data_IF_474267672252
#
_entry.id   IF_474267672252
#
_cell.length_a   1.000
_cell.length_b   1.000
_cell.length_c   1.000
_cell.angle_alpha   90.00
_cell.angle_beta   90.00
_cell.angle_gamma   90.00
#
_symmetry.space_group_name_H-M   'P 1'
#
loop_
_entity.id
_entity.type
_entity.pdbx_description
1 polymer ?
#
# COMPACT_ATOMS: atom_id res chain seq x y z
N UNK A 1 4.36 13.66 26.28
CA UNK A 1 5.56 13.89 24.99
C UNK A 1 5.43 12.74 24.09
N UNK A 2 5.21 12.69 22.82
CA UNK A 2 5.44 11.86 21.61
C UNK A 2 6.27 11.45 22.11
N UNK A 3 6.74 10.06 21.88
CA UNK A 3 8.18 9.28 21.79
C UNK A 3 9.09 9.47 20.57
N UNK A 4 9.89 9.35 20.33
CA UNK A 4 10.75 9.09 18.78
C UNK A 4 10.38 7.95 18.21
N UNK A 5 10.05 7.36 17.33
CA UNK A 5 10.06 6.36 16.66
C UNK A 5 11.65 5.82 16.65
N UNK A 6 11.59 4.21 17.26
CA UNK A 6 13.04 3.79 17.73
C UNK A 6 12.77 2.91 16.72
N UNK A 7 12.24 1.91 15.60
CA UNK A 7 11.63 0.98 15.00
C UNK A 7 13.23 1.33 13.83
N UNK A 8 13.51 -0.37 13.11
CA UNK A 8 14.26 -0.04 12.22
C UNK A 8 14.05 -0.49 10.80
N UNK A 9 14.18 0.29 10.05
CA UNK A 9 13.71 0.42 8.52
C UNK A 9 14.30 -1.25 7.82
N UNK A 10 13.02 -1.93 7.36
CA UNK A 10 13.10 -2.79 6.86
C UNK A 10 13.99 -4.25 7.59
N UNK A 11 13.69 -4.18 8.80
CA UNK A 11 13.85 -5.31 9.56
C UNK A 11 12.11 -5.93 10.37
N UNK A 12 11.87 -7.13 9.29
CA UNK A 12 10.99 -7.48 9.35
C UNK A 12 10.52 -7.93 10.84
N UNK A 13 8.79 -6.99 11.16
CA UNK A 13 8.54 -7.01 12.64
C UNK A 13 7.83 -8.04 12.69
N UNK A 14 7.96 -9.29 13.60
CA UNK A 14 7.74 -10.35 13.72
C UNK A 14 6.78 -10.54 15.55
N UNK A 15 6.22 -9.21 16.21
CA UNK A 15 5.97 -9.17 17.31
C UNK A 15 5.04 -7.86 17.15
N UNK A 16 3.71 -8.01 17.92
CA UNK A 16 3.06 -6.67 18.26
C UNK A 16 3.98 -5.83 19.49
N UNK A 17 3.58 -4.67 19.14
CA UNK A 17 4.10 -4.07 20.44
C UNK A 17 3.05 -4.09 22.09
N UNK A 18 3.77 -4.15 22.80
CA UNK A 18 3.14 -3.56 24.00
C UNK A 18 1.85 -2.88 24.02
N UNK A 19 1.81 -1.57 22.74
CA UNK A 19 1.35 -0.48 22.89
C UNK A 19 -0.57 -1.54 21.86
N UNK A 20 0.37 -2.08 21.26
CA UNK A 20 -0.55 -2.79 20.19
C UNK A 20 -1.59 -4.08 20.60
N UNK A 21 -0.75 -4.85 21.30
CA UNK A 21 -2.01 -5.86 21.98
C UNK A 21 -2.88 -5.18 23.28
N UNK A 22 -2.51 -4.15 23.86
CA UNK A 22 -3.30 -3.31 24.52
C UNK A 22 -5.00 -2.26 23.64
N UNK A 23 -4.34 -2.07 22.53
CA UNK A 23 -4.99 -1.51 21.89
C UNK A 23 -6.59 -2.09 21.43
N UNK A 24 -6.81 -3.51 21.41
CA UNK A 24 -7.28 -4.60 21.16
C UNK A 24 -7.77 -5.24 22.55
N UNK A 25 -8.71 -4.09 23.10
CA UNK A 25 -9.24 -4.47 24.51
C UNK A 25 -10.13 -5.90 24.55
N UNK A 26 -10.96 -6.29 23.83
CA UNK A 26 -11.63 -8.08 23.76
C UNK A 26 -10.48 -8.43 23.20
N UNK A 27 -9.38 -8.53 22.46
CA UNK A 27 -9.07 -9.55 22.01
C UNK A 27 -9.23 -9.19 20.37
N UNK A 28 -8.44 -8.93 19.95
CA UNK A 28 -8.22 -8.70 17.74
C UNK A 28 -8.58 -10.37 17.28
N UNK A 29 -8.67 -11.33 18.16
CA UNK A 29 -9.48 -12.46 17.49
C UNK A 29 -10.93 -12.75 17.52
N UNK A 30 -11.61 -11.61 18.27
CA UNK A 30 -12.97 -11.26 17.74
C UNK A 30 -13.11 -11.08 16.51
N UNK A 31 -12.06 -10.01 16.31
CA UNK A 31 -12.13 -9.50 14.64
C UNK A 31 -12.04 -10.41 13.65
N UNK A 32 -10.66 -11.09 13.79
CA UNK A 32 -10.33 -12.04 13.44
C UNK A 32 -11.69 -13.29 12.35
N UNK A 33 -12.27 -13.60 13.57
CA UNK A 33 -13.81 -14.21 13.31
C UNK A 33 -14.78 -13.67 12.47
N UNK A 34 -14.64 -12.13 12.34
CA UNK A 34 -15.69 -11.48 11.57
C UNK A 34 -15.31 -12.03 9.82
N UNK A 35 -16.90 -11.79 9.42
CA UNK A 35 -16.55 -12.52 7.63
C UNK A 35 -16.56 -10.56 7.27
N UNK A 36 -15.67 -11.03 5.81
CA UNK A 36 -15.14 -9.65 5.40
C UNK A 36 -16.40 -10.04 3.80
N UNK A 37 -16.70 -9.50 2.72
CA UNK A 37 -16.68 -9.64 1.37
C UNK A 37 -15.98 -10.52 0.56
N UNK A 38 -16.48 -11.19 -0.24
CA UNK A 38 -16.00 -12.62 -1.05
C UNK A 38 -16.36 -11.35 -2.37
N UNK A 39 -16.79 -10.27 -2.52
CA UNK A 39 -16.71 -9.30 -3.60
C UNK A 39 -15.47 -8.62 -4.26
N UNK A 40 -15.25 -8.76 -5.40
CA UNK A 40 -14.19 -7.91 -5.76
C UNK A 40 -14.43 -6.13 -5.78
N UNK A 41 -15.63 -6.15 -5.27
CA UNK A 41 -15.51 -4.30 -5.63
C UNK A 41 -15.45 -4.00 -4.39
N UNK A 42 -14.62 -2.67 -3.62
CA UNK A 42 -14.86 -2.04 -2.83
C UNK A 42 -15.25 -1.66 -2.07
N UNK A 43 -16.57 -0.91 -2.86
CA UNK A 43 -17.81 -0.22 -2.51
C UNK A 43 -18.42 -1.27 -1.89
N UNK A 44 -18.78 -2.75 -2.49
CA UNK A 44 -19.83 -3.24 -1.78
C UNK A 44 -19.14 -4.71 -0.95
N UNK A 45 -17.55 -4.49 -0.43
CA UNK A 45 -17.03 -5.06 0.50
C UNK A 45 -17.03 -4.29 1.86
N UNK A 46 -17.32 -2.45 1.63
CA UNK A 46 -17.62 -2.13 2.78
C UNK A 46 -18.74 -2.09 3.70
N UNK A 47 -19.84 -3.38 3.49
CA UNK A 47 -21.28 -3.80 3.93
C UNK A 47 -20.59 -4.89 4.70
N UNK A 48 -19.49 -5.72 4.70
CA UNK A 48 -19.26 -6.57 5.31
C UNK A 48 -19.01 -6.74 6.66
N UNK A 49 -19.52 -7.42 7.75
CA UNK A 49 -18.97 -7.04 9.35
C UNK A 49 -18.02 -6.54 9.78
N UNK A 50 -16.67 -7.32 9.15
CA UNK A 50 -15.48 -6.92 9.30
C UNK A 50 -15.19 -5.37 9.17
N UNK A 51 -15.25 -5.14 7.81
CA UNK A 51 -15.25 -4.03 7.77
C UNK A 51 -15.53 -2.99 8.41
N UNK A 52 -17.15 -2.94 8.78
CA UNK A 52 -17.84 -1.82 9.73
C UNK A 52 -17.10 -1.72 11.32
N UNK A 53 -16.70 -3.50 12.14
CA UNK A 53 -15.85 -3.18 12.92
C UNK A 53 -14.22 -2.46 13.12
N UNK A 54 -13.63 -3.02 12.26
CA UNK A 54 -12.15 -2.11 12.09
C UNK A 54 -12.14 -0.54 11.62
N UNK A 55 -13.36 -0.23 10.81
CA UNK A 55 -13.65 1.32 10.75
C UNK A 55 -14.44 1.88 11.78
N UNK A 56 -14.93 1.29 12.84
CA UNK A 56 -15.50 1.65 14.29
C UNK A 56 -14.50 1.90 14.98
N UNK A 57 -13.69 0.38 14.90
CA UNK A 57 -12.36 0.45 15.95
C UNK A 57 -11.42 1.69 15.41
N UNK A 58 -10.98 1.91 14.69
CA UNK A 58 -10.05 3.28 14.03
C UNK A 58 -11.06 4.61 14.04
N UNK A 59 -11.90 4.36 14.17
CA UNK A 59 -12.90 6.03 14.37
C UNK A 59 -13.16 6.32 16.09
N UNK A 60 -13.58 5.42 16.26
CA UNK A 60 -14.15 5.67 18.17
C UNK A 60 -12.66 5.50 19.05
N UNK A 61 -11.73 5.13 18.41
CA UNK A 61 -10.25 5.35 19.47
C UNK A 61 -9.43 6.52 18.28
N UNK A 62 -9.95 7.33 17.59
CA UNK A 62 -9.09 8.66 17.14
C UNK A 62 -9.44 10.03 18.28
N UNK A 63 -9.08 10.24 19.54
CA UNK A 63 -9.34 10.94 20.39
C UNK A 63 -9.07 12.52 19.75
N UNK A 64 -8.18 12.46 19.09
CA UNK A 64 -7.62 13.78 18.83
C UNK A 64 -7.27 13.83 17.44
N UNK A 65 -7.03 15.29 17.11
CA UNK A 65 -6.49 15.45 15.66
C UNK A 65 -5.12 16.63 15.43
N UNK A 66 -4.45 16.77 14.87
CA UNK A 66 -3.64 17.73 14.07
C UNK A 66 -3.83 18.43 13.60
N UNK A 67 -3.49 19.23 13.08
CA UNK A 67 -3.87 20.47 12.20
C UNK A 67 -2.42 20.22 10.68
N UNK A 68 -2.75 21.00 9.68
CA UNK A 68 -2.19 20.52 9.04
C UNK A 68 -0.77 21.36 8.56
N UNK A 69 -0.67 22.64 9.59
CA UNK A 69 0.23 23.40 9.89
C UNK A 69 1.26 22.57 10.85
N UNK A 70 0.76 21.80 11.79
CA UNK A 70 1.46 20.92 12.82
C UNK A 70 1.82 19.89 12.47
N UNK A 71 1.61 19.21 11.30
CA UNK A 71 2.24 18.16 10.65
C UNK A 71 3.94 17.59 10.90
N UNK A 72 4.66 18.77 10.57
CA UNK A 72 6.35 18.50 10.55
C UNK A 72 6.30 18.47 11.89
N UNK A 73 6.12 18.77 13.30
CA UNK A 73 5.90 19.02 14.44
C UNK A 73 5.81 17.35 14.97
N UNK A 74 4.96 16.88 14.33
CA UNK A 74 4.89 15.21 15.12
C UNK A 74 6.19 14.58 14.42
N UNK A 75 5.88 14.48 13.05
CA UNK A 75 6.59 14.00 11.82
C UNK A 75 8.51 13.76 12.44
N UNK A 76 8.54 15.00 13.19
CA UNK A 76 9.76 14.79 13.54
C UNK A 76 10.37 13.75 15.05
N UNK A 77 9.38 12.78 15.45
CA UNK A 77 8.88 12.11 15.98
C UNK A 77 8.70 10.61 16.03
N UNK A 78 7.66 11.07 14.67
CA UNK A 78 6.72 9.71 14.43
C UNK A 78 7.51 9.07 13.03
N UNK A 79 8.26 10.08 12.15
CA UNK A 79 8.70 9.76 10.88
C UNK A 79 10.03 9.92 11.27
N UNK A 80 11.03 10.53 12.39
CA UNK A 80 12.29 10.10 12.69
C UNK A 80 13.12 8.72 12.09
N UNK A 81 14.09 9.48 11.53
CA UNK A 81 14.90 8.29 10.70
C UNK A 81 15.51 7.58 12.04
N UNK A 82 16.70 6.68 11.37
CA UNK A 82 17.41 5.91 12.61
C UNK A 82 18.59 6.79 13.18
N UNK A 83 18.69 6.87 14.22
CA UNK A 83 19.49 7.92 15.21
C UNK A 83 19.15 9.13 15.33
N UNK A 84 17.41 9.20 14.71
CA UNK A 84 17.04 10.95 14.78
C UNK A 84 17.75 11.86 14.10
N UNK A 85 18.85 11.29 13.42
CA UNK A 85 19.23 12.51 12.31
C UNK A 85 18.45 13.04 11.56
N UNK A 86 17.07 13.07 11.38
CA UNK A 86 16.32 13.71 10.29
C UNK A 86 14.98 13.26 9.97
N UNK A 87 13.86 13.60 9.24
CA UNK A 87 12.85 12.74 8.91
C UNK A 87 13.23 12.03 7.61
N UNK A 88 12.65 10.53 8.00
CA UNK A 88 12.64 9.63 6.93
C UNK A 88 11.67 9.82 6.16
N UNK A 89 11.88 10.37 4.56
CA UNK A 89 10.78 10.28 3.43
C UNK A 89 10.31 9.27 3.11
N UNK A 90 9.16 9.68 2.67
CA UNK A 90 8.17 8.51 2.63
C UNK A 90 8.51 7.52 1.52
N UNK A 91 8.31 8.45 0.17
CA UNK A 91 8.65 7.03 -0.76
C UNK A 91 10.47 6.91 -1.21
N UNK A 92 10.81 8.40 -0.81
CA UNK A 92 12.56 8.22 -0.83
C UNK A 92 13.01 7.31 0.03
N UNK A 93 12.81 6.91 1.45
CA UNK A 93 13.22 5.97 1.95
C UNK A 93 14.50 6.60 2.57
N UNK A 94 14.99 7.55 2.69
CA UNK A 94 15.76 8.40 3.55
C UNK A 94 15.71 9.49 3.79
N UNK A 95 16.60 10.32 4.18
CA UNK A 95 16.22 11.89 4.44
C UNK A 95 17.27 12.68 3.69
N UNK A 96 16.80 14.07 3.91
CA UNK A 96 17.07 15.18 3.31
C UNK A 96 15.65 15.72 2.10
N UNK A 97 16.49 16.69 1.16
CA UNK A 97 15.48 17.11 0.04
C UNK A 97 14.32 18.08 0.90
N UNK A 98 13.65 18.69 -0.03
CA UNK A 98 12.61 19.85 0.41
C UNK A 98 11.12 19.56 0.62
N UNK A 99 11.38 18.89 1.89
CA UNK A 99 10.08 18.43 2.52
C UNK A 99 8.49 19.10 1.94
N UNK A 100 7.78 18.19 2.03
CA UNK A 100 6.48 18.32 1.58
C UNK A 100 5.18 17.54 2.28
N UNK A 101 4.40 17.69 1.75
CA UNK A 101 2.86 17.14 2.60
C UNK A 101 2.64 16.18 1.57
N UNK A 102 2.99 14.96 1.56
CA UNK A 102 2.36 13.89 0.80
C UNK A 102 1.21 13.31 1.57
N UNK A 103 -0.18 13.29 0.82
CA UNK A 103 -1.59 12.74 0.50
C UNK A 103 -1.14 11.67 -0.22
N UNK A 104 -0.43 10.59 0.06
CA UNK A 104 -1.12 9.63 0.01
C UNK A 104 -1.69 8.76 -0.68
N UNK A 105 -3.11 8.79 -0.49
CA UNK A 105 -4.13 8.64 -1.24
C UNK A 105 -4.68 10.64 -1.72
N UNK A 106 -4.23 10.48 -2.95
CA UNK A 106 -4.35 11.79 -3.63
C UNK A 106 -5.49 12.75 -3.32
N UNK A 107 -5.17 13.64 -3.00
CA UNK A 107 -6.13 14.68 -2.84
C UNK A 107 -7.63 14.96 -3.50
N UNK A 108 -7.33 15.02 -4.95
CA UNK A 108 -7.94 14.81 -6.49
C UNK A 108 -9.12 13.84 -5.83
N UNK A 109 -8.66 12.62 -5.60
CA UNK A 109 -9.14 11.56 -5.39
C UNK A 109 -9.72 11.29 -4.44
N UNK A 110 -10.02 12.34 -3.40
CA UNK A 110 -10.47 11.65 -2.00
C UNK A 110 -11.82 13.27 -1.73
N UNK A 111 -12.58 12.30 -0.66
CA UNK A 111 -13.68 13.26 0.06
C UNK A 111 -13.37 13.70 0.95
N UNK A 112 -12.89 12.96 1.87
CA UNK A 112 -12.47 13.20 3.43
C UNK A 112 -11.55 14.23 3.86
N UNK A 113 -10.98 15.12 3.21
CA UNK A 113 -9.67 15.92 3.47
C UNK A 113 -10.29 17.30 4.52
N UNK A 114 -11.98 17.59 4.28
CA UNK A 114 -12.34 18.50 5.26
C UNK A 114 -12.34 18.15 6.44
N UNK A 115 -12.31 16.90 6.50
CA UNK A 115 -13.00 16.02 8.03
C UNK A 115 -11.93 15.27 8.75
N UNK A 116 -10.75 16.34 8.86
CA UNK A 116 -9.90 15.92 9.48
C UNK A 116 -8.36 14.80 9.02
N UNK A 117 -9.24 13.80 7.82
CA UNK A 117 -8.21 13.41 6.89
C UNK A 117 -7.15 14.04 6.11
N UNK A 118 -6.93 15.64 5.62
CA UNK A 118 -6.19 15.71 5.59
C UNK A 118 -5.19 16.14 6.09
N UNK A 119 -5.06 15.59 7.71
CA UNK A 119 -3.78 16.15 8.76
C UNK A 119 -3.90 15.03 9.41
N UNK A 120 -4.99 13.51 9.20
CA UNK A 120 -4.15 12.48 9.81
C UNK A 120 -2.97 11.85 9.44
N UNK A 121 -2.28 11.66 10.59
CA UNK A 121 -0.93 11.45 10.29
C UNK A 121 -0.53 9.66 9.81
N UNK A 122 -1.84 8.84 10.18
CA UNK A 122 -1.50 7.87 9.68
C UNK A 122 -1.35 7.67 7.68
N UNK A 123 -2.46 8.89 7.43
CA UNK A 123 -2.16 8.90 5.80
C UNK A 123 -0.92 10.14 5.26
N UNK A 124 -1.06 11.10 6.03
CA UNK A 124 -0.27 12.18 5.73
C UNK A 124 1.64 11.83 5.73
N UNK A 125 1.96 11.65 5.28
CA UNK A 125 3.96 11.88 4.98
C UNK A 125 4.38 12.64 4.63
N UNK A 126 5.79 12.91 4.88
CA UNK A 126 6.58 13.42 4.64
C UNK A 126 7.49 12.93 3.44
N UNK A 127 7.54 14.08 2.61
CA UNK A 127 8.32 13.36 1.46
C UNK A 127 8.56 14.58 0.31
N UNK A 128 10.13 14.55 -0.09
CA UNK A 128 10.70 15.46 -1.61
C UNK A 128 9.98 16.07 -1.56
N UNK A 129 9.90 17.35 -2.21
CA UNK A 129 8.93 18.12 -3.15
C UNK A 129 8.59 17.70 -4.65
N UNK A 130 10.10 17.62 -5.17
CA UNK A 130 10.42 16.99 -6.59
C UNK A 130 9.81 15.60 -6.34
N UNK A 131 9.63 14.73 -5.80
CA UNK A 131 9.16 13.62 -5.52
C UNK A 131 7.81 13.35 -5.60
N UNK A 132 7.55 13.82 -4.48
CA UNK A 132 5.76 14.03 -4.55
C UNK A 132 4.61 14.79 -5.83
N UNK A 133 5.69 16.11 -6.45
CA UNK A 133 5.31 16.51 -7.74
C UNK A 133 5.18 15.32 -8.86
N UNK A 134 6.29 14.61 -9.11
CA UNK A 134 5.97 13.61 -9.94
C UNK A 134 5.35 12.03 -9.64
N UNK A 135 5.51 11.56 -8.36
CA UNK A 135 4.05 11.31 -8.30
C UNK A 135 2.75 11.69 -8.49
N UNK A 136 2.57 12.76 -8.74
CA UNK A 136 0.87 13.34 -8.75
C UNK A 136 -0.39 12.54 -8.31
N UNK A 137 -1.23 12.72 -9.30
CA UNK A 137 -2.25 12.12 -8.66
C UNK A 137 -2.85 10.35 -8.98
N UNK A 138 -1.89 10.31 -9.98
CA UNK A 138 -1.56 8.57 -10.78
C UNK A 138 -1.64 7.54 -9.59
N UNK A 139 -2.49 6.59 -10.45
CA UNK A 139 -2.95 5.53 -9.45
C UNK A 139 -1.87 4.37 -9.41
N UNK A 140 -1.55 3.92 -8.28
CA UNK A 140 -0.54 3.10 -8.14
C UNK A 140 -0.22 1.62 -9.04
N UNK A 141 0.34 1.32 -9.00
CA UNK A 141 0.17 0.00 -9.93
C UNK A 141 1.61 -0.26 -10.40
N UNK A 142 1.75 -1.67 -11.15
CA UNK A 142 3.01 -2.09 -11.86
C UNK A 142 3.47 -1.36 -13.01
N UNK A 143 4.19 -0.43 -13.24
CA UNK A 143 4.49 0.53 -14.17
C UNK A 143 6.10 -0.35 -15.08
N UNK A 144 7.24 -0.64 -14.49
CA UNK A 144 8.06 -1.09 -14.83
C UNK A 144 8.44 -2.53 -15.64
N UNK A 145 8.23 -2.43 -16.70
CA UNK A 145 7.95 -3.51 -18.02
C UNK A 145 6.41 -3.40 -18.44
N UNK A 146 5.67 -3.15 -17.40
CA UNK A 146 4.45 -2.95 -18.28
C UNK A 146 3.86 -1.78 -19.50
N UNK A 147 4.85 -0.83 -19.04
CA UNK A 147 4.50 0.94 -19.98
C UNK A 147 5.69 0.66 -20.98
N UNK A 148 5.46 1.25 -22.36
CA UNK A 148 6.46 1.20 -22.97
C UNK A 148 7.47 2.84 -22.79
N UNK A 149 6.24 3.86 -22.20
CA UNK A 149 6.84 5.12 -22.01
C UNK A 149 7.27 4.74 -20.30
N UNK A 150 7.34 4.10 -19.38
CA UNK A 150 7.82 4.24 -18.53
C UNK A 150 8.85 5.28 -17.99
N UNK A 151 8.90 6.08 -17.07
CA UNK A 151 10.04 6.73 -16.99
C UNK A 151 10.36 6.72 -15.66
N UNK A 152 11.47 7.27 -15.16
CA UNK A 152 11.99 7.37 -13.57
C UNK A 152 11.87 8.40 -12.75
N UNK A 153 12.20 8.52 -11.75
CA UNK A 153 12.23 9.54 -10.89
C UNK A 153 13.46 8.76 -9.80
N UNK A 154 14.43 9.40 -9.82
CA UNK A 154 15.48 9.76 -8.59
C UNK A 154 15.33 10.58 -7.87
N UNK A 155 16.00 10.18 -6.42
CA UNK A 155 16.43 10.89 -5.35
C UNK A 155 17.55 10.24 -4.59
N UNK A 156 18.34 10.94 -4.02
CA UNK A 156 19.74 10.75 -3.79
C UNK A 156 20.61 9.52 -4.34
N UNK A 157 20.48 9.39 -6.06
CA UNK A 157 21.08 8.57 -6.64
C UNK A 157 20.30 7.35 -6.74
N UNK A 158 19.38 7.02 -6.18
CA UNK A 158 18.63 5.87 -6.40
C UNK A 158 17.00 6.07 -7.12
N UNK A 159 16.56 5.06 -7.99
CA UNK A 159 15.68 5.54 -8.72
C UNK A 159 14.56 4.83 -7.20
N UNK A 160 13.38 5.97 -7.22
CA UNK A 160 12.24 5.63 -6.54
C UNK A 160 10.55 5.78 -6.65
N UNK A 161 10.72 6.21 -7.94
CA UNK A 161 9.34 6.17 -8.72
C UNK A 161 9.91 5.70 -10.03
N UNK A 162 8.54 5.06 -10.37
CA UNK A 162 8.56 4.23 -11.96
C UNK A 162 6.86 4.87 -12.50
N UNK A 163 6.87 6.13 -13.43
CA UNK A 163 5.64 6.07 -13.63
C UNK A 163 5.43 5.98 -15.53
N UNK A 164 4.13 6.11 -15.61
CA UNK A 164 3.39 6.41 -16.66
C UNK A 164 2.55 7.30 -16.96
N UNK A 165 2.73 8.81 -17.23
CA UNK A 165 2.00 9.63 -17.38
C UNK A 165 0.77 9.87 -18.45
N UNK A 166 1.16 9.09 -19.52
CA UNK A 166 -0.13 8.75 -20.53
C UNK A 166 -1.21 7.67 -20.34
N UNK A 167 -0.82 6.94 -19.03
CA UNK A 167 -1.31 5.59 -18.49
C UNK A 167 -1.77 5.99 -17.20
N UNK A 168 -1.52 7.03 -16.74
CA UNK A 168 -1.74 7.45 -15.07
C UNK A 168 -1.64 6.47 -14.28
N UNK A 169 -0.62 6.05 -14.09
CA UNK A 169 0.27 4.84 -13.35
C UNK A 169 1.51 5.51 -12.93
N UNK A 170 1.64 4.90 -11.52
CA UNK A 170 2.88 5.06 -10.81
C UNK A 170 3.21 4.12 -10.19
N UNK A 171 4.41 3.39 -10.18
CA UNK A 171 4.94 2.96 -8.99
C UNK A 171 5.94 3.15 -8.04
N UNK A 172 6.23 2.36 -7.29
CA UNK A 172 6.65 2.73 -5.89
C UNK A 172 8.26 1.84 -5.67
N UNK A 173 9.29 2.14 -5.18
CA UNK A 173 10.44 1.01 -4.77
C UNK A 173 9.92 -0.24 -4.34
N UNK A 174 10.04 -0.90 -4.20
CA UNK A 174 9.74 -2.57 -3.55
C UNK A 174 9.52 -2.90 -2.03
N UNK A 175 10.84 -1.97 -1.76
CA UNK A 175 10.55 -1.97 -0.42
C UNK A 175 10.01 -0.22 0.40
N UNK A 176 8.61 -0.02 -0.31
CA UNK A 176 7.96 0.69 -0.05
C UNK A 176 6.45 0.56 -0.75
N UNK A 177 6.32 -0.53 -1.33
CA UNK A 177 4.93 -1.00 -1.59
C UNK A 177 4.43 -1.61 -0.27
N UNK A 178 4.46 -2.08 0.65
CA UNK A 178 3.93 -2.36 1.81
C UNK A 178 2.80 -1.47 2.83
N UNK A 179 3.93 -0.31 2.71
CA UNK A 179 4.10 0.74 3.69
C UNK A 179 2.44 1.23 3.17
N UNK A 180 2.88 1.44 1.68
CA UNK A 180 1.88 2.23 0.71
C UNK A 180 0.46 1.54 0.78
N UNK A 181 0.21 0.01 0.45
CA UNK A 181 -0.51 -0.49 0.66
C UNK A 181 -1.78 -0.23 1.71
N UNK A 182 -0.88 -0.01 3.07
CA UNK A 182 -1.31 -0.53 4.25
C UNK A 182 -1.72 0.85 4.65
N UNK A 183 -1.33 2.11 4.17
CA UNK A 183 -1.60 3.35 4.15
C UNK A 183 -3.07 3.71 3.48
N UNK A 184 -3.15 2.68 2.31
CA UNK A 184 -4.41 2.75 1.46
C UNK A 184 -5.58 2.07 1.79
N UNK A 185 -5.39 0.92 2.26
CA UNK A 185 -6.17 -0.17 3.06
C UNK A 185 -6.46 1.25 4.33
N UNK A 186 -5.71 1.54 5.51
CA UNK A 186 -6.31 2.34 6.44
C UNK A 186 -7.69 3.72 5.90
N UNK A 187 -6.64 4.34 4.89
CA UNK A 187 -8.24 5.81 4.24
C UNK A 187 -9.05 4.73 3.93
N UNK A 188 -9.31 3.64 2.98
CA UNK A 188 -10.30 3.02 2.74
C UNK A 188 -11.26 2.63 3.96
N UNK A 189 -10.61 2.39 5.03
CA UNK A 189 -11.77 1.43 6.10
C UNK A 189 -11.94 2.93 6.73
N UNK A 190 -11.18 3.56 7.32
CA UNK A 190 -11.26 4.97 8.22
C UNK A 190 -12.11 5.90 7.71
N UNK A 191 -11.27 6.25 6.80
CA UNK A 191 -12.18 7.66 5.94
C UNK A 191 -13.62 6.87 4.77
N UNK A 192 -13.60 6.06 4.80
CA UNK A 192 -15.16 5.25 4.11
C UNK A 192 -14.71 5.79 2.75
N UNK A 193 -13.69 5.55 1.80
CA UNK A 193 -12.96 5.95 0.49
C UNK A 193 -13.35 4.67 0.04
N UNK A 194 -14.19 4.71 -1.00
CA UNK A 194 -14.89 3.50 -1.65
C UNK A 194 -13.98 2.73 -3.13
N UNK A 195 -13.42 4.22 -3.72
CA UNK A 195 -12.32 3.71 -4.75
C UNK A 195 -11.07 3.15 -4.68
N UNK A 196 -10.70 2.34 -3.82
CA UNK A 196 -9.68 2.11 -3.70
C UNK A 196 -8.93 1.05 -4.76
N UNK A 197 -9.78 0.59 -5.48
CA UNK A 197 -9.28 -0.68 -6.55
C UNK A 197 -10.21 -0.20 -8.30
N UNK A 198 -11.16 0.35 -7.84
CA UNK A 198 -12.16 0.67 -9.02
C UNK A 198 -12.44 2.01 -9.00
N UNK A 199 -13.29 2.57 -10.03
CA UNK A 199 -13.55 3.45 -10.03
C UNK A 199 -15.17 3.61 -9.26
N UNK A 200 -15.82 4.43 -8.76
CA UNK A 200 -16.55 4.78 -8.03
C UNK A 200 -17.45 5.81 -9.13
N UNK A 201 -18.84 5.84 -8.69
CA UNK A 201 -19.82 7.38 -8.55
C UNK A 201 -19.64 8.03 -7.72
N UNK A 202 -18.82 9.35 -7.90
CA UNK A 202 -19.47 10.85 -6.78
C UNK A 202 -20.41 10.60 -6.09
N UNK A 203 -21.02 9.88 -6.28
CA UNK A 203 -22.61 10.41 -5.43
C UNK A 203 -21.82 8.80 -4.25
N UNK A 204 -21.82 8.46 -4.38
CA UNK A 204 -21.17 7.30 -3.34
C UNK A 204 -19.91 7.46 -2.44
N UNK A 205 -19.57 8.74 -2.51
CA UNK A 205 -18.57 9.10 -2.01
C UNK A 205 -19.14 10.20 -0.74
N UNK A 206 -18.34 10.14 0.43
CA UNK A 206 -19.23 11.31 1.29
C UNK A 206 -18.96 13.02 1.14
N UNK A 207 -20.02 13.83 1.50
CA UNK A 207 -19.78 15.16 1.08
C UNK A 207 -18.22 16.29 0.77
N UNK A 208 -17.91 16.05 0.05
CA UNK A 208 -16.84 16.80 0.05
C UNK A 208 -16.97 18.01 -0.95
N UNK A 209 -16.45 19.02 -0.91
CA UNK A 209 -16.38 20.41 -2.02
C UNK A 209 -14.98 20.11 -2.62
N UNK A 210 -14.74 19.40 -3.35
CA UNK A 210 -13.37 19.40 -4.13
C UNK A 210 -13.76 20.35 -5.50
N UNK A 211 -12.47 21.31 -5.70
CA UNK A 211 -12.84 21.90 -7.15
C UNK A 211 -12.04 21.09 -7.99
N UNK A 212 -11.52 19.74 -8.28
CA UNK A 212 -11.33 18.72 -8.78
C UNK A 212 -12.35 17.44 -8.82
N UNK A 213 -13.57 17.53 -9.38
CA UNK A 213 -14.10 16.73 -9.26
C UNK A 213 -14.01 15.38 -10.77
N UNK A 214 -12.90 15.80 -11.93
CA UNK A 214 -12.57 15.00 -12.81
C UNK A 214 -11.97 13.84 -12.14
N UNK A 215 -11.40 14.09 -11.17
CA UNK A 215 -10.56 12.58 -10.69
C UNK A 215 -10.87 12.29 -9.42
N UNK A 216 -12.31 12.68 -8.58
CA UNK A 216 -12.61 12.53 -7.56
C UNK A 216 -13.24 10.94 -8.18
N UNK A 217 -13.71 10.06 -6.98
CA UNK A 217 -13.91 8.55 -8.02
C UNK A 217 -12.85 7.59 -8.41
N UNK A 218 -11.82 8.63 -9.02
CA UNK A 218 -10.77 7.33 -9.56
C UNK A 218 -10.12 6.56 -8.81
N UNK A 219 -9.80 5.34 -9.13
CA UNK A 219 -8.98 4.19 -8.36
C UNK A 219 -7.85 4.83 -7.62
N UNK A 220 -7.46 4.40 -6.52
CA UNK A 220 -5.68 4.82 -6.21
C UNK A 220 -4.71 3.91 -6.50
N UNK A 221 -5.20 2.55 -6.32
CA UNK A 221 -4.40 1.14 -6.87
C UNK A 221 -5.28 0.19 -7.91
N UNK A 222 -4.23 -0.28 -8.78
CA UNK A 222 -4.79 -0.58 -9.94
C UNK A 222 -5.72 -1.70 -9.72
N UNK A 223 -5.29 -2.78 -8.82
CA UNK A 223 -6.33 -3.98 -8.66
C UNK A 223 -6.21 -4.62 -6.97
N UNK A 224 -7.07 -5.23 -6.46
CA UNK A 224 -7.06 -5.84 -5.31
C UNK A 224 -6.01 -6.81 -5.01
N UNK A 225 -5.35 -7.55 -6.23
CA UNK A 225 -4.11 -8.85 -6.01
C UNK A 225 -2.80 -7.64 -6.70
N UNK A 226 -2.80 -6.30 -6.95
CA UNK A 226 -1.54 -5.88 -6.77
C UNK A 226 -1.57 -5.15 -5.57
N UNK A 227 -2.33 -4.82 -5.02
CA UNK A 227 -2.69 -4.26 -3.44
C UNK A 227 -1.67 -5.56 -2.58
N UNK A 228 -2.51 -6.62 -2.05
CA UNK A 228 -2.12 -7.61 -1.40
C UNK A 228 -0.69 -8.43 -1.67
N UNK A 229 -0.35 -8.37 -2.97
CA UNK A 229 1.07 -8.54 -3.87
C UNK A 229 1.95 -7.48 -3.36
N UNK A 230 1.62 -6.76 -3.25
CA UNK A 230 2.51 -5.32 -2.84
C UNK A 230 2.79 -5.41 -0.79
N UNK A 231 1.40 -5.64 -0.35
CA UNK A 231 1.78 -6.00 1.17
C UNK A 231 2.73 -7.50 1.62
N UNK A 232 2.31 -8.39 0.86
CA UNK A 232 3.51 -9.82 0.70
C UNK A 232 4.52 -9.67 0.65
N UNK A 233 5.24 -8.59 -0.57
CA UNK A 233 6.61 -8.46 -0.92
C UNK A 233 7.13 -7.26 -0.20
N UNK A 234 6.77 -6.20 0.81
CA UNK A 234 6.89 -5.61 1.61
C UNK A 234 6.64 -5.63 2.94
N UNK A 235 6.34 -6.43 3.78
CA UNK A 235 5.92 -7.16 4.83
C UNK A 235 6.54 -5.86 6.07
N UNK A 236 5.74 -5.68 7.30
CA UNK A 236 5.66 -4.72 8.63
C UNK A 236 7.01 -4.89 8.64
N UNK A 237 7.70 -3.99 8.86
CA UNK A 237 9.41 -3.60 9.44
C UNK A 237 8.58 -3.39 11.10
N UNK A 238 9.75 -3.36 11.89
CA UNK A 238 9.77 -2.82 13.36
C UNK A 238 9.68 -0.79 12.98
N UNK A 239 9.63 -0.11 12.14
CA UNK A 239 10.18 1.39 12.37
C UNK A 239 8.31 1.20 11.89
N UNK A 240 7.49 0.59 11.05
CA UNK A 240 6.48 0.91 10.98
C UNK A 240 5.17 0.31 12.24
N UNK A 241 6.02 -0.55 12.88
CA UNK A 241 5.18 -0.86 14.25
C UNK A 241 5.26 0.84 15.21
N UNK A 242 6.68 0.60 15.48
CA UNK A 242 7.08 1.61 16.21
C UNK A 242 6.66 2.95 16.05
N UNK A 243 6.32 3.47 14.50
CA UNK A 243 5.33 4.81 14.18
C UNK A 243 4.12 4.65 14.56
N UNK A 244 3.77 3.66 14.28
CA UNK A 244 1.98 3.09 14.88
C UNK A 244 1.91 3.12 16.17
N UNK A 245 2.93 2.73 17.07
CA UNK A 245 2.62 3.20 18.63
C UNK A 245 2.58 4.89 18.55
N UNK A 246 4.06 5.47 17.92
CA UNK A 246 3.87 7.02 18.21
C UNK A 246 2.60 7.42 17.39
N UNK A 247 1.88 7.30 16.69
CA UNK A 247 0.79 7.91 16.48
C UNK A 247 -0.16 7.74 17.09
N UNK A 248 -0.83 6.82 18.04
CA UNK A 248 -1.56 6.47 18.79
C UNK A 248 -0.79 7.36 19.70
N UNK A 249 0.04 7.50 20.30
CA UNK A 249 0.33 8.38 21.67
C UNK A 249 -0.05 9.92 20.85
N UNK A 250 -0.52 10.16 19.77
CA UNK A 250 -1.07 11.73 18.98
C UNK A 250 -2.21 11.70 18.73
N UNK A 251 -3.03 10.16 18.30
CA UNK A 251 -4.13 10.32 17.61
C UNK A 251 -5.29 9.90 18.75
N UNK A 252 -4.91 8.75 19.13
CA UNK A 252 -5.61 7.59 20.11
C UNK A 252 -5.79 6.15 18.76
N UNK A 253 -5.84 6.20 18.20
CA UNK A 253 -6.03 5.34 16.71
C UNK A 253 -4.85 5.09 16.33
N UNK A 254 -4.98 3.69 15.45
CA UNK A 254 -3.73 2.92 15.37
C UNK A 254 -4.42 2.20 13.45
N UNK A 255 -3.25 2.44 12.97
CA UNK A 255 -3.24 1.58 11.40
C UNK A 255 -3.67 0.45 11.63
N UNK A 256 -4.68 -0.36 11.89
CA UNK A 256 -4.86 -1.83 12.00
C UNK A 256 -3.95 -2.80 11.04
N UNK A 257 -3.93 -2.46 10.00
CA UNK A 257 -3.43 -3.31 9.03
C UNK A 257 -1.50 -3.23 9.10
N UNK A 258 -0.96 -2.22 9.90
CA UNK A 258 0.04 -2.92 10.33
C UNK A 258 0.67 -3.87 11.45
N UNK A 259 -1.03 -3.79 12.13
CA UNK A 259 -0.40 -4.87 13.55
C UNK A 259 -0.87 -5.99 13.08
N UNK A 260 -2.40 -5.77 12.23
CA UNK A 260 -2.83 -7.29 11.92
C UNK A 260 -3.29 -7.18 9.98
N UNK A 261 -1.81 -7.24 8.56
CA UNK A 261 -1.93 -7.25 7.64
C UNK A 261 -2.80 -8.07 7.36
N UNK A 262 -2.68 -9.31 7.79
CA UNK A 262 -3.82 -10.06 7.33
C UNK A 262 -5.74 -9.48 7.35
N UNK A 263 -5.90 -8.98 7.88
CA UNK A 263 -7.41 -8.29 7.54
C UNK A 263 -7.34 -7.70 6.22
N UNK A 264 -6.02 -7.25 5.44
CA UNK A 264 -6.69 -7.10 3.86
C UNK A 264 -6.60 -8.52 3.20
N UNK A 265 -6.65 -9.43 3.60
CA UNK A 265 -7.01 -10.75 2.71
C UNK A 265 -8.64 -11.15 3.23
N UNK A 266 -8.78 -10.85 4.70
CA UNK A 266 -9.85 -11.82 5.51
C UNK A 266 -11.03 -10.35 4.76
N UNK A 267 -10.57 -9.24 4.60
CA UNK A 267 -11.91 -8.10 4.26
C UNK A 267 -12.61 -8.17 2.79
N UNK A 268 -11.53 -9.07 2.06
CA UNK A 268 -12.07 -9.52 0.64
C UNK A 268 -12.02 -10.59 0.76
N UNK A 269 -12.62 -11.48 1.61
CA UNK A 269 -12.85 -12.90 1.60
C UNK A 269 -11.53 -13.74 0.58
N UNK A 270 -10.34 -13.39 1.11
CA UNK A 270 -9.27 -13.92 -0.10
C UNK A 270 -8.52 -14.74 1.57
N UNK A 271 -7.78 -15.74 0.77
CA UNK A 271 -7.23 -17.10 1.59
C UNK A 271 -5.82 -16.25 1.77
N UNK A 272 -5.13 -16.04 3.04
CA UNK A 272 -4.39 -15.53 3.73
C UNK A 272 -3.14 -16.56 3.25
N UNK A 273 -1.58 -16.23 2.78
CA UNK A 273 -0.71 -16.95 2.50
C UNK A 273 -0.01 -17.29 3.78
N UNK A 274 0.09 -18.89 3.34
CA UNK A 274 0.91 -19.58 5.00
C UNK A 274 2.27 -19.01 5.25
N UNK A 275 3.30 -18.43 4.49
CA UNK A 275 4.52 -18.15 4.65
C UNK A 275 4.47 -16.53 4.92
N UNK A 276 3.51 -15.96 5.23
CA UNK A 276 3.40 -14.30 4.92
C UNK A 276 3.82 -13.93 6.60
N UNK A 277 5.18 -13.26 6.94
CA UNK A 277 5.27 -12.80 7.99
C UNK A 277 4.74 -11.53 8.36
N UNK A 278 3.97 -11.64 9.74
CA UNK A 278 3.12 -10.67 10.00
C UNK A 278 3.32 -10.37 11.73
N UNK A 279 3.52 -9.30 12.54
CA UNK A 279 3.66 -8.85 13.15
C UNK A 279 2.63 -10.19 14.38
N UNK A 280 1.03 -9.88 13.96
CA UNK A 280 0.35 -10.91 14.88
C UNK A 280 0.78 -12.77 14.66
N UNK A 281 1.97 -12.78 13.31
CA UNK A 281 1.85 -14.24 13.62
C UNK A 281 1.09 -14.80 13.39
N UNK A 282 -1.01 -14.74 12.97
CA UNK A 282 -1.51 -15.21 12.52
C UNK A 282 -1.70 -15.73 11.03
N UNK A 283 -1.16 -15.49 10.51
CA UNK A 283 -1.20 -16.14 8.48
C UNK A 283 0.08 -17.69 9.20
N UNK A 284 0.34 -17.42 10.20
CA UNK A 284 1.60 -18.86 9.97
C UNK A 284 0.55 -19.72 10.70
N UNK A 285 -0.31 -19.63 11.40
CA UNK A 285 -1.45 -20.47 12.49
C UNK A 285 -2.81 -21.12 11.31
N UNK A 286 -2.92 -20.00 10.50
CA UNK A 286 -4.12 -19.80 9.66
C UNK A 286 -4.02 -19.80 7.97
N UNK A 287 -2.73 -19.42 7.42
CA UNK A 287 -2.76 -19.43 6.05
C UNK A 287 -3.27 -20.86 5.50
N UNK A 288 -3.75 -21.14 4.46
CA UNK A 288 -3.46 -22.12 3.89
C UNK A 288 -2.48 -22.40 2.65
N UNK A 289 -1.59 -23.54 2.81
CA UNK A 289 -0.65 -23.58 2.11
C UNK A 289 -0.85 -23.21 0.35
N UNK A 290 -0.94 -22.39 0.35
CA UNK A 290 -1.13 -22.38 -1.52
C UNK A 290 0.09 -22.69 -1.88
N UNK A 291 0.02 -23.75 -2.62
CA UNK A 291 1.67 -23.99 -3.29
C UNK A 291 2.23 -22.84 -3.62
N UNK A 292 3.17 -22.30 -3.35
CA UNK A 292 4.39 -21.41 -3.01
C UNK A 292 5.21 -22.10 -4.73
N UNK A 293 4.41 -21.60 -5.86
CA UNK A 293 5.07 -21.15 -7.00
C UNK A 293 6.06 -20.73 -7.34
N UNK A 294 7.17 -21.03 -7.45
CA UNK A 294 8.44 -20.43 -7.63
C UNK A 294 8.31 -20.22 -9.67
N UNK A 295 7.82 -18.89 -10.11
CA UNK A 295 7.75 -18.41 -11.61
C UNK A 295 8.90 -18.49 -11.67
N UNK A 296 9.69 -18.89 -12.51
CA UNK A 296 10.40 -18.75 -13.34
C UNK A 296 10.15 -18.75 -14.44
N UNK A 297 10.89 -17.76 -15.60
CA UNK A 297 10.98 -17.25 -17.09
C UNK A 297 11.95 -16.85 -17.52
N UNK A 298 12.56 -17.83 -18.79
CA UNK A 298 13.46 -17.22 -19.57
C UNK A 298 13.46 -16.57 -20.87
N UNK A 299 14.33 -15.70 -21.69
CA UNK A 299 13.89 -15.62 -23.02
C UNK A 299 14.23 -16.68 -23.69
N UNK A 300 13.96 -17.20 -25.08
CA UNK A 300 14.23 -18.80 -25.92
C UNK A 300 15.54 -18.07 -26.34
N UNK A 301 15.90 -16.66 -26.43
CA UNK A 301 17.01 -16.72 -26.98
C UNK A 301 17.17 -15.09 -26.78
N UNK A 302 17.96 -14.85 -25.92
CA UNK A 302 18.50 -13.55 -24.99
C UNK A 302 19.41 -12.31 -26.17
N UNK A 303 19.29 -12.64 -27.57
CA UNK A 303 20.08 -11.67 -28.14
C UNK A 303 18.32 -10.84 -28.79
N UNK A 304 17.49 -11.12 -28.44
CA UNK A 304 16.11 -11.09 -29.17
C UNK A 304 15.35 -10.28 -28.31
N UNK A 305 15.53 -10.47 -27.24
CA UNK A 305 15.05 -10.16 -25.69
C UNK A 305 15.15 -10.45 -24.76
N UNK A 306 14.74 -9.74 -23.18
CA UNK A 306 14.93 -10.58 -22.16
C UNK A 306 13.59 -10.72 -21.42
N UNK A 307 13.46 -11.15 -20.31
CA UNK A 307 12.12 -11.43 -19.13
C UNK A 307 12.60 -11.41 -17.68
N UNK A 308 11.63 -10.80 -17.36
CA UNK A 308 11.79 -11.01 -16.14
C UNK A 308 10.09 -11.52 -15.25
N UNK A 309 10.14 -11.47 -14.22
CA UNK A 309 9.63 -12.29 -12.97
C UNK A 309 9.64 -11.38 -12.14
N UNK A 310 8.18 -11.02 -11.60
CA UNK A 310 7.73 -10.52 -10.31
C UNK A 310 6.65 -10.87 -9.98
N UNK A 311 6.42 -11.61 -9.20
CA UNK A 311 5.69 -12.58 -8.25
C UNK A 311 4.81 -13.61 -8.89
N UNK A 312 4.06 -13.36 -9.60
CA UNK A 312 2.99 -14.15 -10.58
C UNK A 312 3.10 -13.44 -12.07
N UNK A 313 3.80 -12.61 -12.34
CA UNK A 313 4.00 -12.01 -13.52
C UNK A 313 5.05 -12.22 -14.28
N UNK A 314 4.95 -12.11 -15.63
CA UNK A 314 6.38 -12.06 -16.63
C UNK A 314 5.91 -11.43 -17.77
N UNK A 315 7.57 -10.37 -17.69
CA UNK A 315 7.09 -9.62 -18.79
C UNK A 315 8.32 -9.42 -19.32
N UNK A 316 7.84 -9.44 -20.78
CA UNK A 316 8.87 -10.02 -22.28
C UNK A 316 9.28 -8.30 -22.19
N UNK A 317 10.91 -8.15 -22.71
CA UNK A 317 11.72 -6.61 -23.17
C UNK A 317 12.31 -7.46 -24.43
N UNK A 318 11.57 -7.29 -25.84
CA UNK A 318 11.65 -7.76 -26.93
C UNK A 318 12.65 -6.46 -27.50
N UNK A 319 14.46 -6.91 -28.21
CA UNK A 319 15.15 -6.07 -28.70
C UNK A 319 14.08 -5.50 -29.72
N UNK A 320 14.96 -4.18 -30.16
CA UNK A 320 14.60 -3.23 -31.39
C UNK A 320 14.64 -4.50 -32.57
N UNK A 321 13.23 -4.28 -32.95
CA UNK A 321 13.07 -4.91 -34.49
C UNK A 321 12.32 -6.34 -34.46
N UNK A 322 12.14 -6.73 -32.93
CA UNK A 322 11.27 -8.11 -32.19
C UNK A 322 10.17 -7.88 -31.87
N UNK A 323 9.55 -8.69 -31.82
CA UNK A 323 8.02 -8.94 -30.64
C UNK A 323 8.20 -10.18 -29.85
N UNK A 324 7.08 -10.17 -29.21
CA UNK A 324 6.86 -11.78 -28.43
C UNK A 324 6.23 -12.84 -29.55
N UNK A 325 6.53 -13.65 -30.01
CA UNK A 325 5.99 -14.44 -30.52
C UNK A 325 4.94 -15.61 -29.90
N UNK A 326 5.48 -15.74 -28.89
CA UNK A 326 4.60 -16.67 -27.91
C UNK A 326 5.34 -17.15 -26.49
N UNK A 327 4.84 -18.40 -25.70
CA UNK A 327 5.16 -18.38 -24.65
C UNK A 327 4.85 -19.78 -24.59
N UNK A 328 5.73 -20.94 -24.02
CA UNK A 328 5.44 -22.02 -23.05
C UNK A 328 5.47 -22.61 -21.87
N UNK A 329 4.69 -23.23 -21.87
CA UNK A 329 4.54 -23.98 -20.21
C UNK A 329 5.37 -24.87 -19.52
N UNK A 330 5.72 -25.13 -18.68
CA UNK A 330 6.13 -26.35 -18.26
C UNK A 330 5.88 -26.67 -16.82
N UNK A 331 5.01 -27.57 -16.09
CA UNK A 331 4.26 -28.24 -16.55
C UNK A 331 3.20 -27.07 -18.03
N UNK A 332 2.65 -28.04 -19.02
CA UNK A 332 1.83 -27.66 -19.61
C UNK A 332 0.29 -26.77 -19.06
N UNK A 333 0.01 -27.56 -18.22
CA UNK A 333 -1.46 -27.60 -17.67
C UNK A 333 -0.54 -26.96 -16.03
N UNK A 334 0.26 -25.92 -16.12
CA UNK A 334 0.38 -25.66 -14.74
C UNK A 334 -0.23 -24.22 -14.13
N UNK A 335 -0.63 -23.51 -15.36
CA UNK A 335 -1.80 -22.45 -14.99
C UNK A 335 -2.07 -22.08 -16.42
N UNK A 336 -3.13 -21.20 -15.60
CA UNK A 336 -4.04 -20.16 -17.18
C UNK A 336 -3.05 -18.68 -16.81
N UNK A 337 -2.66 -18.55 -18.55
CA UNK A 337 -2.08 -17.72 -18.48
C UNK A 337 -2.56 -16.34 -19.42
N UNK A 338 -3.06 -15.40 -19.06
CA UNK A 338 -3.54 -14.28 -19.47
C UNK A 338 -2.60 -13.10 -20.09
N UNK A 339 -2.42 -13.12 -21.37
CA UNK A 339 -1.61 -12.01 -22.00
C UNK A 339 -2.22 -11.23 -22.29
N UNK A 340 -1.36 -9.50 -21.89
CA UNK A 340 -1.71 -8.38 -22.40
C UNK A 340 -0.61 -8.02 -22.74
N UNK A 341 -0.16 -7.85 -24.31
CA UNK A 341 0.61 -6.98 -25.17
C UNK A 341 1.69 -8.05 -24.77
N UNK A 342 3.10 -7.86 -24.16
CA UNK A 342 4.09 -8.06 -23.52
C UNK A 342 4.54 -9.02 -22.02
N UNK A 343 3.26 -8.41 -21.49
CA UNK A 343 2.51 -8.82 -20.22
C UNK A 343 2.03 -9.99 -19.98
N UNK A 344 2.47 -11.27 -19.09
CA UNK A 344 1.97 -12.41 -18.75
C UNK A 344 1.54 -12.81 -17.26
N UNK A 345 0.08 -13.05 -16.82
CA UNK A 345 -0.46 -12.64 -15.50
C UNK A 345 -0.90 -14.52 -15.43
#
# INVERSE_FOLDING_TARGET
>A
TVPYNTGTRHETCTALSTQAQQYYTDGAETLLKLSGSTSDSSLESMDSALYRALQSLMTDTMTDSVTYKSLPTYWARTDASQGKDGLLLFYSDTTGGRMSREHVWPKSRASFMQQNGGSDLHHLRPEDSGVNSTRSNYTMGNVLGVYPDCTTKAFDGKTVLWYSSKNDRVEVADNVKGDLARVLLYVYCRWGQPNLFEKVSTDNLPPYDSDDRENTGMPVIESLDTLLEWMQEDPVDTWEMSRNDCVQQVQGNRNVFIDYPEFAWLLFGRELPADYDTPSGYSHEHGSDVENFTLTAASSDETRGTVTVRSHTVTAFPAEGYCVGGYTLTPADAAVVKQNGNVFT
#
